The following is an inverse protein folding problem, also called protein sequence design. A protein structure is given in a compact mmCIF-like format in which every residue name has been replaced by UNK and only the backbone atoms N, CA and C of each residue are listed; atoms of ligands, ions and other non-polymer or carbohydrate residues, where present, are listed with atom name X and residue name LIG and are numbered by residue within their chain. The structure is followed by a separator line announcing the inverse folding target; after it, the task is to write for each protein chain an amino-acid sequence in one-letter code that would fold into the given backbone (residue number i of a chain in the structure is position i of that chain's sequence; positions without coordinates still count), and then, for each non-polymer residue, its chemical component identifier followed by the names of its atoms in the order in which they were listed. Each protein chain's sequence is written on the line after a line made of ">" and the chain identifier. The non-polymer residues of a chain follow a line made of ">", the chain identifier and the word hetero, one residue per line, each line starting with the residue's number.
data_IF_193868367455
#
_entry.id   IF_193868367455
#
_cell.length_a   1.000
_cell.length_b   1.000
_cell.length_c   1.000
_cell.angle_alpha   90.00
_cell.angle_beta   90.00
_cell.angle_gamma   90.00
#
_symmetry.space_group_name_H-M   'P 1'
#
loop_
_entity.id
_entity.type
_entity.pdbx_description
1 polymer ?
#
# COMPACT_ATOMS: atom_id res chain seq x y z
N UNK A 1 16.10 -49.20 -9.25
CA UNK A 1 15.22 -48.63 -9.96
C UNK A 1 15.10 -46.78 -9.49
N UNK A 2 15.55 -45.90 -9.83
CA UNK A 2 15.85 -44.70 -9.29
C UNK A 2 14.25 -43.68 -9.24
N UNK A 3 14.20 -43.37 -7.61
CA UNK A 3 12.74 -42.44 -7.55
C UNK A 3 12.89 -41.28 -8.00
N UNK A 4 12.80 -40.87 -8.84
CA UNK A 4 12.78 -39.18 -9.21
C UNK A 4 12.12 -38.31 -8.74
N UNK A 5 13.12 -37.53 -7.37
CA UNK A 5 12.25 -36.64 -6.71
C UNK A 5 11.26 -35.47 -7.24
N UNK A 6 10.16 -35.42 -6.54
CA UNK A 6 9.11 -34.54 -7.73
C UNK A 6 9.94 -33.04 -7.00
N UNK A 7 10.00 -32.66 -8.28
CA UNK A 7 10.02 -31.34 -8.06
C UNK A 7 9.14 -30.30 -7.92
N UNK A 8 9.10 -30.21 -6.78
CA UNK A 8 8.24 -28.99 -5.69
C UNK A 8 8.66 -27.53 -6.76
N UNK A 9 7.62 -27.18 -7.05
CA UNK A 9 7.28 -25.99 -8.06
C UNK A 9 7.67 -24.84 -7.42
N UNK A 10 8.56 -24.67 -6.62
CA UNK A 10 9.04 -23.82 -5.58
C UNK A 10 9.64 -22.53 -6.10
N UNK A 11 8.87 -21.59 -6.95
CA UNK A 11 9.16 -20.25 -7.74
C UNK A 11 8.68 -19.38 -7.87
N UNK A 12 7.09 -19.53 -7.24
CA UNK A 12 5.74 -18.77 -6.77
C UNK A 12 6.14 -17.56 -5.46
N UNK A 13 6.56 -16.60 -5.66
CA UNK A 13 6.07 -15.70 -4.85
C UNK A 13 6.91 -15.46 -3.80
N UNK A 14 8.08 -15.55 -3.76
CA UNK A 14 9.75 -15.36 -2.67
C UNK A 14 9.17 -13.84 -2.16
N UNK A 15 8.51 -13.13 -2.60
CA UNK A 15 8.21 -11.36 -2.11
C UNK A 15 7.24 -11.49 -1.23
N UNK A 16 6.52 -12.78 -1.53
CA UNK A 16 5.02 -12.77 -0.45
C UNK A 16 5.84 -13.15 0.81
N UNK A 17 6.95 -13.40 1.07
CA UNK A 17 7.26 -14.12 2.30
C UNK A 17 8.13 -13.30 3.08
N UNK A 18 8.50 -11.87 2.50
CA UNK A 18 9.07 -11.11 3.56
C UNK A 18 8.37 -9.76 3.60
N UNK A 19 8.76 -9.16 5.38
CA UNK A 19 8.21 -7.70 5.18
C UNK A 19 8.19 -6.86 4.02
N UNK A 20 7.49 -6.31 4.00
CA UNK A 20 7.57 -4.78 2.86
C UNK A 20 7.16 -3.76 2.84
N UNK A 21 7.16 -2.62 2.47
CA UNK A 21 7.07 -1.52 2.46
C UNK A 21 6.14 -0.77 1.38
N UNK A 22 4.94 -0.38 1.78
CA UNK A 22 3.85 -0.40 0.54
C UNK A 22 3.67 1.38 0.96
N UNK A 23 3.71 2.13 0.00
CA UNK A 23 4.01 3.73 0.29
C UNK A 23 2.94 4.40 -1.24
N UNK A 24 1.33 4.58 -0.89
CA UNK A 24 0.57 5.09 -1.09
C UNK A 24 0.32 6.89 -1.54
N UNK A 25 0.62 7.02 -2.94
CA UNK A 25 0.31 8.36 -3.60
C UNK A 25 -1.12 8.58 -3.99
N UNK A 26 -1.30 9.59 -3.27
CA UNK A 26 -2.92 9.94 -3.89
C UNK A 26 -3.82 8.83 -3.79
N UNK A 27 -3.81 8.38 -2.30
CA UNK A 27 -5.34 7.59 -2.07
C UNK A 27 -6.75 7.29 -2.41
N UNK A 28 -6.92 8.59 -2.22
CA UNK A 28 -8.18 8.94 -2.64
C UNK A 28 -9.62 8.02 -2.15
N UNK A 29 -10.31 7.63 -2.68
CA UNK A 29 -11.69 7.22 -1.55
C UNK A 29 -11.76 5.85 -1.79
N UNK A 30 -10.75 4.86 -2.53
CA UNK A 30 -10.75 3.45 -2.74
C UNK A 30 -9.48 2.71 -2.01
N UNK A 31 -9.76 2.40 -0.88
CA UNK A 31 -8.51 1.33 0.21
C UNK A 31 -8.43 -0.13 -0.58
N UNK A 32 -9.23 -0.19 -0.99
CA UNK A 32 -9.47 -2.17 -1.33
C UNK A 32 -8.51 -2.87 -1.97
N UNK A 33 -7.43 -2.35 -2.59
CA UNK A 33 -6.07 -2.66 -3.52
C UNK A 33 -5.17 -2.72 -1.86
N UNK A 34 -4.86 -2.14 -0.83
CA UNK A 34 -4.23 -1.97 -0.03
C UNK A 34 -4.90 -3.02 1.30
N UNK A 35 -6.30 -2.97 1.56
CA UNK A 35 -6.51 -3.90 2.08
C UNK A 35 -6.30 -5.24 1.77
N UNK A 36 -6.43 -5.77 0.51
CA UNK A 36 -6.09 -6.68 0.09
C UNK A 36 -4.58 -6.86 0.50
N UNK A 37 -3.78 -6.40 0.12
CA UNK A 37 -2.12 -6.41 0.47
C UNK A 37 -1.72 -6.18 1.98
N UNK A 38 -2.98 -5.46 3.10
CA UNK A 38 -2.86 -6.15 4.34
C UNK A 38 -3.26 -7.99 4.51
N UNK A 39 -3.80 -8.36 3.79
CA UNK A 39 -4.20 -9.79 3.91
C UNK A 39 -3.03 -11.12 3.58
N UNK A 40 -2.37 -10.41 2.82
CA UNK A 40 -1.82 -11.28 1.70
C UNK A 40 -0.22 -11.07 2.28
N UNK A 41 0.26 -9.78 2.80
CA UNK A 41 1.58 -9.53 3.01
C UNK A 41 1.76 -10.24 4.44
N UNK A 42 3.02 -10.72 5.13
CA UNK A 42 3.30 -11.26 5.80
C UNK A 42 3.64 -10.23 7.17
N UNK A 43 3.24 -10.28 8.34
CA UNK A 43 3.25 -9.28 9.68
C UNK A 43 5.16 -8.65 9.60
N UNK A 44 5.19 -7.53 10.47
CA UNK A 44 5.73 -6.77 10.17
C UNK A 44 6.04 -5.83 8.62
N UNK A 45 5.25 -6.26 7.68
CA UNK A 45 5.10 -5.10 6.76
C UNK A 45 4.58 -3.81 7.52
N UNK A 46 4.68 -2.10 6.31
CA UNK A 46 4.14 -1.14 6.66
C UNK A 46 3.77 -0.60 5.40
N UNK A 47 2.87 0.18 5.92
CA UNK A 47 2.00 0.92 4.89
C UNK A 47 1.65 2.51 5.10
N UNK A 48 2.06 2.79 4.22
CA UNK A 48 2.50 5.00 4.53
C UNK A 48 1.39 5.47 3.10
N UNK A 49 0.56 6.48 3.68
CA UNK A 49 -0.36 6.95 2.66
C UNK A 49 -0.11 8.52 2.23
N UNK A 50 -0.27 8.78 1.18
CA UNK A 50 -0.25 10.42 0.94
C UNK A 50 -1.13 11.27 0.18
N UNK A 51 -2.06 11.70 0.61
CA UNK A 51 -2.77 12.44 0.13
C UNK A 51 -3.33 13.89 0.84
N UNK A 52 -3.24 14.86 -0.47
CA UNK A 52 -4.18 16.08 0.64
C UNK A 52 -5.29 16.33 0.96
N UNK A 53 -6.15 15.32 0.62
CA UNK A 53 -7.95 15.53 1.23
C UNK A 53 -7.91 14.59 2.17
N UNK A 54 -8.10 15.35 3.39
CA UNK A 54 -8.17 15.31 5.00
C UNK A 54 -9.06 14.03 5.60
N UNK A 55 -10.49 14.69 5.17
CA UNK A 55 -11.49 14.12 6.35
C UNK A 55 -11.45 12.75 6.28
N UNK A 56 -12.27 12.09 4.54
CA UNK A 56 -11.95 10.59 4.57
C UNK A 56 -11.29 9.87 4.36
N UNK A 57 -9.68 10.25 3.77
CA UNK A 57 -8.90 9.40 3.27
C UNK A 57 -8.23 8.90 4.68
N UNK A 58 -8.14 10.34 5.60
CA UNK A 58 -7.41 10.23 6.87
C UNK A 58 -8.05 8.52 7.66
N UNK A 59 -9.47 8.48 7.53
CA UNK A 59 -10.15 7.93 8.44
C UNK A 59 -9.88 6.55 7.90
N UNK A 60 -10.32 6.28 6.67
CA UNK A 60 -9.67 4.76 5.72
C UNK A 60 -8.14 4.48 5.76
N UNK A 61 -7.28 5.00 5.39
CA UNK A 61 -5.98 4.53 5.83
C UNK A 61 -5.21 4.35 7.02
N UNK A 62 -5.62 5.46 8.15
CA UNK A 62 -5.15 4.98 9.57
C UNK A 62 -5.77 3.82 9.55
N UNK A 63 -6.56 2.72 9.38
CA UNK A 63 -7.08 1.49 9.81
C UNK A 63 -5.84 0.52 9.80
N UNK A 64 -4.98 0.58 8.75
CA UNK A 64 -3.91 -0.19 8.47
C UNK A 64 -1.98 0.28 8.67
N UNK A 65 -2.22 1.61 8.32
CA UNK A 65 -1.07 2.03 7.87
C UNK A 65 -1.50 3.92 8.33
N UNK A 66 -0.08 4.31 8.67
CA UNK A 66 0.40 5.79 8.54
C UNK A 66 0.06 6.92 7.60
N UNK A 67 -1.14 8.02 7.45
CA UNK A 67 -1.47 8.66 6.93
C UNK A 67 -0.87 10.05 7.13
N UNK A 68 -0.22 10.96 5.56
CA UNK A 68 0.27 12.29 5.77
C UNK A 68 -0.57 13.02 4.63
N UNK A 69 -0.73 14.01 5.60
CA UNK A 69 -1.86 14.76 4.41
C UNK A 69 -1.34 15.94 3.77
N UNK A 70 -0.49 15.28 2.58
CA UNK A 70 0.12 16.26 1.77
C UNK A 70 0.42 15.59 0.34
N UNK A 71 0.36 16.54 -0.87
CA UNK A 71 0.30 15.55 -2.05
C UNK A 71 2.24 15.85 -2.06
N UNK A 72 2.31 14.59 -2.81
CA UNK A 72 3.70 13.60 -3.44
C UNK A 72 4.18 14.46 -4.61
N UNK A 73 4.90 15.36 -5.25
CA UNK A 73 5.47 15.51 -6.27
C UNK A 73 7.13 15.82 -6.75
N UNK A 74 7.27 16.28 -7.82
CA UNK A 74 9.32 16.48 -7.92
C UNK A 74 9.32 17.59 -6.95
N UNK A 75 8.87 18.33 -6.52
CA UNK A 75 9.54 19.38 -5.60
C UNK A 75 8.62 20.25 -4.76
N UNK A 76 9.26 20.15 -3.70
CA UNK A 76 8.76 20.85 -2.15
C UNK A 76 8.10 22.09 -2.84
N UNK A 77 6.43 22.01 -2.46
CA UNK A 77 5.90 23.48 -2.67
C UNK A 77 4.68 23.61 -2.05
N UNK A 78 3.72 24.71 -1.80
CA UNK A 78 2.96 24.65 -1.41
C UNK A 78 2.08 25.37 -2.24
N UNK A 79 0.90 24.44 -2.51
CA UNK A 79 -0.18 24.93 -3.48
C UNK A 79 -1.27 25.10 -3.44
N UNK A 80 -2.45 25.19 -3.78
CA UNK A 80 -3.70 25.81 -3.48
C UNK A 80 -4.11 24.28 -4.69
N UNK A 81 -5.01 23.53 -4.08
CA UNK A 81 -5.68 22.81 -4.87
C UNK A 81 -7.40 22.77 -5.00
N UNK A 82 -8.01 22.64 -6.00
CA UNK A 82 -9.36 22.55 -5.73
C UNK A 82 -9.97 21.21 -6.07
N UNK A 83 -10.36 20.97 -5.00
CA UNK A 83 -11.09 19.59 -4.99
C UNK A 83 -12.78 19.48 -5.29
N UNK A 84 -12.89 18.52 -5.94
CA UNK A 84 -14.20 18.54 -6.31
C UNK A 84 -14.95 17.63 -5.65
N UNK A 85 -15.98 18.36 -5.01
CA UNK A 85 -16.68 18.03 -3.98
C UNK A 85 -18.27 16.90 -4.59
N UNK A 86 -18.57 16.05 -4.89
CA UNK A 86 -19.55 15.23 -5.61
C UNK A 86 -20.59 14.74 -4.22
#
# INVERSE_FOLDING_TARGET
>A
MHETPSMTRSRENGWKQKPSVIVTLGIGHDTQAEEALVKVLPEGSYFYGADPIHEVNENLFTKFGSYFPFAVGAKSQVATASVLIN
#
